data_IF_495633773707
#
_entry.id   IF_495633773707
#
_cell.length_a   1.000
_cell.length_b   1.000
_cell.length_c   1.000
_cell.angle_alpha   90.00
_cell.angle_beta   90.00
_cell.angle_gamma   90.00
#
_symmetry.space_group_name_H-M   'P 1'
#
loop_
_entity.id
_entity.type
_entity.pdbx_description
1 polymer ?
#
# COMPACT_ATOMS: atom_id res chain seq x y z
N UNK A 1 -11.89 -2.79 7.20
CA UNK A 1 -11.53 -1.68 7.25
C UNK A 1 -10.76 -0.80 6.55
N UNK A 2 -9.82 -1.22 5.81
CA UNK A 2 -8.91 -0.55 4.91
C UNK A 2 -9.15 -0.16 3.26
N UNK A 3 -10.01 -1.44 2.80
CA UNK A 3 -11.10 -1.13 1.93
C UNK A 3 -11.76 -0.32 1.83
N UNK A 4 -12.66 -0.12 2.98
CA UNK A 4 -13.68 1.21 3.28
C UNK A 4 -12.85 2.88 3.34
N UNK A 5 -11.88 2.53 4.16
CA UNK A 5 -10.75 3.57 3.90
C UNK A 5 -10.34 4.27 2.97
N UNK A 6 -9.94 3.49 1.57
CA UNK A 6 -9.59 3.95 0.68
C UNK A 6 -10.79 3.93 -0.29
N UNK A 7 -11.84 3.41 -0.11
CA UNK A 7 -12.90 3.75 -1.37
C UNK A 7 -13.63 5.70 -0.74
N UNK A 8 -13.97 5.77 0.39
CA UNK A 8 -13.94 6.86 0.91
C UNK A 8 -12.84 8.01 1.05
N UNK A 9 -11.54 7.80 0.30
CA UNK A 9 -10.90 8.78 0.29
C UNK A 9 -10.79 9.29 -1.27
N UNK A 10 -10.99 10.92 -1.40
CA UNK A 10 -11.11 11.63 -2.05
C UNK A 10 -10.21 11.11 -3.46
N UNK A 11 -8.72 10.99 -3.40
CA UNK A 11 -7.35 11.19 -4.11
C UNK A 11 -7.37 9.17 -4.23
N UNK A 12 -7.73 8.32 -3.23
CA UNK A 12 -7.08 7.19 -3.70
C UNK A 12 -8.36 6.36 -4.17
N UNK A 13 -9.81 7.02 -3.77
CA UNK A 13 -10.76 5.92 -4.28
C UNK A 13 -10.44 6.17 -5.68
N UNK A 14 -10.00 7.37 -6.61
CA UNK A 14 -10.04 7.10 -8.41
C UNK A 14 -8.72 6.20 -8.73
N UNK A 15 -8.13 5.25 -7.95
CA UNK A 15 -7.06 5.00 -8.31
C UNK A 15 -7.24 3.27 -8.42
N UNK A 16 -8.34 3.02 -7.33
CA UNK A 16 -8.71 1.96 -6.76
C UNK A 16 -9.83 1.31 -8.54
N UNK A 17 -9.23 0.72 -9.19
CA UNK A 17 -10.07 0.37 -10.36
C UNK A 17 -11.35 -0.79 -9.85
N UNK A 18 -12.62 -0.23 -10.69
CA UNK A 18 -13.64 -1.53 -9.91
C UNK A 18 -13.60 -2.79 -10.11
N UNK A 19 -12.74 -3.73 -11.10
CA UNK A 19 -12.48 -5.02 -11.49
C UNK A 19 -11.35 -5.35 -10.67
N UNK A 20 -10.97 -4.75 -9.58
CA UNK A 20 -10.04 -5.34 -8.37
C UNK A 20 -10.23 -5.83 -6.98
N UNK A 21 -11.95 -5.47 -6.78
CA UNK A 21 -12.95 -5.06 -5.64
C UNK A 21 -12.45 -6.28 -4.81
N UNK A 22 -12.59 -8.08 -5.23
CA UNK A 22 -12.07 -9.38 -5.16
C UNK A 22 -10.48 -9.06 -4.46
N UNK A 23 -9.74 -8.29 -5.10
CA UNK A 23 -8.05 -8.64 -4.42
C UNK A 23 -8.16 -7.10 -3.11
N UNK A 24 -9.03 -6.23 -3.17
CA UNK A 24 -9.12 -5.31 -2.46
C UNK A 24 -9.67 -5.72 -0.61
N UNK A 25 -10.37 -6.51 -1.27
CA UNK A 25 -11.47 -7.43 -0.12
C UNK A 25 -10.45 -7.89 0.74
N UNK A 26 -9.46 -8.14 0.10
CA UNK A 26 -8.00 -9.51 1.06
C UNK A 26 -7.17 -8.61 1.56
N UNK A 27 -7.16 -7.25 1.67
CA UNK A 27 -6.51 -6.22 2.39
C UNK A 27 -6.50 -6.48 3.89
N UNK A 28 -5.57 -6.77 4.59
CA UNK A 28 -6.03 -7.27 5.81
C UNK A 28 -4.74 -6.17 6.61
N UNK A 29 -3.89 -5.54 6.14
CA UNK A 29 -2.92 -4.74 7.05
C UNK A 29 -2.41 -3.53 5.96
N UNK A 30 -2.17 -2.40 6.65
CA UNK A 30 -1.39 -1.65 5.73
C UNK A 30 -0.37 -1.19 6.98
N UNK A 31 0.88 -0.87 6.93
CA UNK A 31 1.82 -0.79 7.23
C UNK A 31 2.91 0.78 6.18
N UNK A 32 3.09 1.29 7.25
CA UNK A 32 4.43 2.57 6.41
C UNK A 32 5.35 2.18 7.33
N UNK A 33 6.33 1.99 6.91
CA UNK A 33 7.67 1.74 7.54
C UNK A 33 9.07 2.90 6.95
N UNK A 34 9.53 3.34 8.25
CA UNK A 34 9.88 4.31 8.24
C UNK A 34 11.72 4.14 8.51
N UNK A 35 12.86 4.52 7.38
CA UNK A 35 14.00 3.78 7.75
C UNK A 35 14.65 4.46 8.94
N UNK A 36 15.76 3.75 9.66
CA UNK A 36 16.50 3.96 10.71
C UNK A 36 16.64 5.69 10.68
N UNK A 37 17.55 6.01 9.68
CA UNK A 37 16.77 7.64 9.34
C UNK A 37 15.58 7.68 8.47
N UNK A 38 15.03 9.24 8.84
CA UNK A 38 13.75 9.42 8.35
C UNK A 38 13.87 9.95 6.88
N UNK A 39 14.96 10.85 7.05
CA UNK A 39 15.82 11.13 5.82
C UNK A 39 16.04 10.37 4.48
N UNK A 40 16.31 9.26 4.81
CA UNK A 40 16.47 8.17 3.86
C UNK A 40 15.15 7.70 2.81
N UNK A 41 14.10 7.87 3.75
CA UNK A 41 12.47 7.64 3.07
C UNK A 41 12.03 6.69 3.84
N UNK A 42 10.90 6.31 3.27
CA UNK A 42 9.93 5.06 3.83
C UNK A 42 9.29 3.89 3.09
N UNK A 43 8.97 2.38 3.35
CA UNK A 43 8.17 1.97 2.56
C UNK A 43 6.66 1.65 3.11
N UNK A 44 6.04 1.42 1.82
CA UNK A 44 4.46 1.42 2.26
C UNK A 44 4.49 -0.57 1.73
N UNK A 45 3.87 -1.05 2.89
CA UNK A 45 3.90 -2.00 2.95
C UNK A 45 1.85 -2.94 2.78
N UNK A 46 1.40 -3.81 2.08
CA UNK A 46 -0.31 -4.21 2.07
C UNK A 46 -0.10 -5.90 2.21
N UNK A 47 -0.48 -6.45 3.22
CA UNK A 47 -1.05 -7.19 3.32
C UNK A 47 -2.11 -7.91 3.25
N UNK A 48 -2.28 -9.26 2.27
CA UNK A 48 -3.39 -9.74 1.68
C UNK A 48 -3.26 -11.37 2.90
N UNK A 49 -4.54 -11.43 2.83
CA UNK A 49 -4.94 -12.85 2.76
C UNK A 49 -4.60 -13.61 1.84
N UNK A 50 -4.28 -15.16 1.94
CA UNK A 50 -4.12 -15.83 0.78
C UNK A 50 -5.19 -16.00 -0.30
N UNK A 51 -5.27 -15.51 -1.64
CA UNK A 51 -6.40 -15.32 -2.67
C UNK A 51 -5.96 -16.09 -3.88
N UNK A 52 -6.64 -16.20 -5.06
CA UNK A 52 -6.86 -17.26 -6.40
C UNK A 52 -5.54 -16.05 -7.02
N UNK A 53 -5.78 -14.99 -6.99
CA UNK A 53 -5.24 -13.64 -8.20
C UNK A 53 -3.82 -13.66 -7.85
N UNK A 54 -2.94 -13.72 -6.93
CA UNK A 54 -1.70 -13.81 -6.48
C UNK A 54 -1.16 -14.55 -5.94
N UNK A 55 0.12 -14.94 -5.40
CA UNK A 55 0.53 -16.43 -4.25
C UNK A 55 1.17 -15.01 -3.18
N UNK A 56 1.67 -14.27 -3.59
CA UNK A 56 2.54 -13.23 -2.72
C UNK A 56 1.18 -12.39 -1.67
N UNK A 57 1.91 -12.70 -0.47
CA UNK A 57 1.16 -12.43 0.83
C UNK A 57 1.18 -10.74 0.99
N UNK A 58 2.25 -10.58 0.30
CA UNK A 58 2.98 -9.06 1.19
C UNK A 58 3.14 -8.64 -0.29
N UNK A 59 2.86 -7.15 -0.53
CA UNK A 59 3.38 -5.97 -1.02
C UNK A 59 3.81 -5.08 -0.83
N UNK A 60 5.29 -4.87 -1.30
CA UNK A 60 5.93 -3.69 -0.13
C UNK A 60 6.18 -2.45 -1.48
N UNK A 61 6.40 -1.47 -1.39
CA UNK A 61 6.77 -0.35 -2.12
C UNK A 61 7.87 0.50 -1.72
N UNK A 62 9.50 0.82 -1.44
CA UNK A 62 10.33 1.43 -1.38
C UNK A 62 10.24 2.75 -1.68
N UNK A 63 10.25 4.13 -1.59
CA UNK A 63 9.94 5.01 -1.72
C UNK A 63 11.83 5.78 -0.62
N UNK A 64 12.74 5.99 -2.03
CA UNK A 64 14.20 6.44 -1.18
C UNK A 64 14.45 7.71 -0.97
N UNK A 65 14.25 8.67 -0.29
CA UNK A 65 14.79 9.86 -0.28
C UNK A 65 15.80 10.24 -0.48
N UNK A 66 16.22 11.44 -1.29
CA UNK A 66 17.52 11.68 -1.79
C UNK A 66 18.54 12.42 -1.04
N UNK A 67 19.61 13.05 -0.66
CA UNK A 67 20.27 14.19 0.12
C UNK A 67 19.29 15.56 -0.03
N UNK A 68 18.37 16.02 -1.27
CA UNK A 68 17.60 16.72 -1.08
C UNK A 68 16.31 16.77 -0.28
N UNK A 69 15.78 16.30 -0.28
CA UNK A 69 14.35 15.42 0.53
C UNK A 69 13.51 15.13 -0.34
N UNK A 70 13.77 15.22 -1.87
CA UNK A 70 13.00 14.71 -3.23
C UNK A 70 12.96 13.30 -3.19
N UNK A 71 11.39 12.84 -3.27
CA UNK A 71 11.15 11.67 -3.87
C UNK A 71 11.12 10.81 -5.29
#
# INVERSE_FOLDING_TARGET
>A
FWVTAFVNHPQISVILYEDEVECRQLLTKLEVDEFDDIKSGYSIIFYFYENPNFDIDVIGKDFHLGSSGDP
#
